data_IF_127634477492
#
_entry.id   IF_127634477492
#
_cell.length_a   1.000
_cell.length_b   1.000
_cell.length_c   1.000
_cell.angle_alpha   90.00
_cell.angle_beta   90.00
_cell.angle_gamma   90.00
#
_symmetry.space_group_name_H-M   'P 1'
#
loop_
_entity.id
_entity.type
_entity.pdbx_description
1 polymer ?
#
# COMPACT_ATOMS: atom_id res chain seq x y z
N UNK A 1 -11.90 -10.93 30.74
CA UNK A 1 -11.74 -11.60 29.50
C UNK A 1 -11.26 -10.49 28.98
N UNK A 2 -10.09 -10.66 28.29
CA UNK A 2 -9.40 -9.52 27.15
C UNK A 2 -9.87 -9.91 25.70
N UNK A 3 -10.62 -8.63 25.24
CA UNK A 3 -11.44 -8.66 24.37
C UNK A 3 -10.26 -8.86 23.12
N UNK A 4 -9.89 -10.29 22.28
CA UNK A 4 -8.82 -10.29 21.40
C UNK A 4 -9.31 -9.20 19.92
N UNK A 5 -8.80 -8.38 20.13
CA UNK A 5 -8.43 -7.18 19.14
C UNK A 5 -8.35 -7.93 17.95
N UNK A 6 -9.38 -7.81 17.11
CA UNK A 6 -9.16 -8.20 15.78
C UNK A 6 -7.55 -7.81 14.99
N UNK A 7 -6.66 -8.67 14.48
CA UNK A 7 -5.77 -8.33 13.53
C UNK A 7 -5.62 -6.99 12.91
N UNK A 8 -4.37 -5.86 13.03
CA UNK A 8 -4.41 -4.90 12.13
C UNK A 8 -4.61 -4.71 11.03
N UNK A 9 -4.68 -6.10 10.50
CA UNK A 9 -4.36 -6.19 8.85
C UNK A 9 -5.86 -6.63 8.04
N UNK A 10 -7.09 -6.67 9.13
CA UNK A 10 -8.74 -6.65 8.44
C UNK A 10 -9.12 -5.05 8.41
N UNK A 11 -7.74 -4.17 9.17
CA UNK A 11 -8.18 -2.28 8.72
C UNK A 11 -7.49 -2.13 7.37
N UNK A 12 -8.22 -1.44 6.62
CA UNK A 12 -8.27 -1.05 5.19
C UNK A 12 -6.75 0.10 4.96
N UNK A 13 -7.12 0.93 6.03
CA UNK A 13 -6.12 1.90 6.00
C UNK A 13 -5.97 2.02 7.76
N UNK A 14 -4.19 1.39 7.46
CA UNK A 14 -3.59 1.37 8.88
C UNK A 14 -2.61 2.87 9.20
N UNK A 15 -2.90 3.16 10.41
CA UNK A 15 -1.36 4.18 10.90
C UNK A 15 -0.87 4.05 11.79
N UNK A 16 0.72 4.05 11.79
CA UNK A 16 1.85 3.41 12.47
C UNK A 16 1.38 3.71 14.14
N UNK A 17 0.95 5.02 14.40
CA UNK A 17 0.63 5.03 15.69
C UNK A 17 -0.56 3.99 16.15
N UNK A 18 -1.35 3.55 15.43
CA UNK A 18 -2.19 2.64 15.91
C UNK A 18 -1.91 1.28 15.98
N UNK A 19 -0.74 0.66 15.54
CA UNK A 19 -0.06 -0.58 15.28
C UNK A 19 0.39 -1.16 16.93
N UNK A 20 -0.40 -1.75 17.08
CA UNK A 20 0.02 -2.12 18.61
C UNK A 20 1.69 -2.58 19.27
N UNK A 21 1.69 -2.71 20.23
CA UNK A 21 3.21 -3.03 20.69
C UNK A 21 3.74 -4.18 21.15
N UNK A 22 4.63 -4.37 19.51
CA UNK A 22 4.96 -5.97 19.23
C UNK A 22 4.01 -6.48 18.42
N UNK A 23 3.92 -5.99 17.69
CA UNK A 23 2.85 -6.65 16.41
C UNK A 23 3.80 -6.31 15.56
N UNK A 24 4.28 -7.21 14.54
CA UNK A 24 5.27 -6.96 12.95
C UNK A 24 4.16 -6.93 12.30
N UNK A 25 3.88 -5.91 11.69
CA UNK A 25 2.87 -5.69 10.63
C UNK A 25 3.35 -6.03 9.18
N UNK A 26 4.72 -6.35 9.07
CA UNK A 26 5.35 -7.19 7.60
C UNK A 26 5.50 -8.70 7.75
N UNK A 27 5.44 -9.46 9.64
CA UNK A 27 5.08 -10.86 9.25
C UNK A 27 3.45 -10.89 9.36
N UNK A 28 2.54 -9.97 9.83
CA UNK A 28 1.16 -10.29 9.01
C UNK A 28 0.99 -10.60 7.99
N UNK A 29 1.19 -9.54 7.34
CA UNK A 29 1.12 -9.55 5.80
C UNK A 29 1.85 -10.52 5.13
N UNK A 30 2.98 -11.01 5.49
CA UNK A 30 3.59 -12.26 5.12
C UNK A 30 2.71 -13.37 5.32
N UNK A 31 2.28 -13.62 6.36
CA UNK A 31 1.69 -14.44 6.66
C UNK A 31 0.39 -14.96 6.00
N UNK A 32 -0.48 -13.93 5.39
CA UNK A 32 -1.99 -13.49 4.89
C UNK A 32 -0.90 -13.94 3.24
N UNK A 33 -0.67 -13.77 3.12
CA UNK A 33 -0.11 -13.98 1.73
C UNK A 33 0.66 -15.69 1.47
N UNK A 34 1.08 -15.74 2.47
CA UNK A 34 1.88 -17.35 2.90
C UNK A 34 0.62 -18.27 2.73
N UNK A 35 -0.47 -17.86 3.03
CA UNK A 35 -1.65 -18.70 3.90
C UNK A 35 -2.56 -19.13 1.85
N UNK A 36 -2.07 -18.12 0.71
CA UNK A 36 -2.30 -18.48 -0.66
C UNK A 36 -3.98 -17.21 -0.82
N UNK A 37 -3.33 -16.20 -1.01
CA UNK A 37 -4.25 -15.15 -1.20
C UNK A 37 -5.27 -15.47 -2.46
N UNK A 38 -6.37 -15.68 -2.97
CA UNK A 38 -7.16 -16.03 -3.95
C UNK A 38 -7.83 -14.89 -4.66
N UNK A 39 -7.66 -13.81 -4.27
CA UNK A 39 -7.60 -12.59 -4.77
C UNK A 39 -6.47 -11.39 -4.20
N UNK A 40 -5.72 -10.06 -4.85
CA UNK A 40 -4.81 -9.87 -4.52
C UNK A 40 -5.20 -8.60 -3.21
N UNK A 41 -4.97 -8.37 -2.38
CA UNK A 41 -5.01 -7.75 -0.80
C UNK A 41 -3.91 -6.60 -0.92
N UNK A 42 -4.58 -5.89 -0.33
CA UNK A 42 -3.81 -4.38 -0.60
C UNK A 42 -4.29 -3.66 0.94
N UNK A 43 -3.24 -2.20 1.10
CA UNK A 43 -3.49 -1.93 2.53
C UNK A 43 -2.73 -0.68 2.11
N UNK A 44 -3.56 0.82 2.72
CA UNK A 44 -2.81 1.90 2.96
C UNK A 44 -2.15 2.18 4.07
N UNK A 45 -0.66 2.69 4.37
CA UNK A 45 -0.41 2.59 5.85
C UNK A 45 0.33 4.35 5.38
N UNK A 46 -0.22 5.25 6.57
CA UNK A 46 0.51 6.05 6.83
C UNK A 46 1.06 6.42 8.60
N UNK A 47 1.44 7.37 8.37
CA UNK A 47 2.17 7.86 9.97
C UNK A 47 0.80 8.17 11.02
N UNK A 48 0.46 8.87 10.68
CA UNK A 48 -0.78 9.20 11.87
C UNK A 48 -2.00 8.97 11.16
N UNK A 49 -3.01 8.83 11.93
CA UNK A 49 -4.52 8.84 11.20
C UNK A 49 -5.22 10.02 11.01
N UNK A 50 -5.71 9.38 9.72
CA UNK A 50 -6.03 10.71 8.91
C UNK A 50 -7.20 11.45 9.48
N UNK A 51 -7.68 12.04 10.08
CA UNK A 51 -8.47 12.90 10.50
C UNK A 51 -9.04 13.77 9.47
N UNK A 52 -10.06 13.38 9.10
CA UNK A 52 -11.33 13.86 7.95
C UNK A 52 -11.03 15.56 7.55
N UNK A 53 -10.52 15.95 8.80
CA UNK A 53 -10.29 17.42 9.00
C UNK A 53 -8.77 17.53 8.91
N UNK A 54 -7.61 17.30 8.64
CA UNK A 54 -6.51 17.82 8.65
C UNK A 54 -6.21 18.34 7.11
N UNK A 55 -6.01 19.42 6.82
CA UNK A 55 -5.06 20.09 6.04
C UNK A 55 -3.89 19.70 5.49
N UNK A 56 -3.51 18.60 6.05
CA UNK A 56 -1.89 18.54 5.40
C UNK A 56 -2.15 17.19 5.53
N UNK A 57 -1.83 16.92 3.56
CA UNK A 57 -1.38 15.93 2.76
C UNK A 57 -0.41 15.47 3.64
N UNK A 58 -0.46 14.10 4.46
CA UNK A 58 0.47 13.55 4.77
C UNK A 58 0.98 12.37 3.57
N UNK A 59 1.80 11.64 3.88
CA UNK A 59 2.43 10.42 2.83
C UNK A 59 1.66 9.29 3.15
N UNK A 60 1.24 8.49 1.98
CA UNK A 60 0.64 7.22 2.02
C UNK A 60 1.85 6.44 1.56
N UNK A 61 1.96 5.46 2.13
CA UNK A 61 2.36 4.04 1.56
C UNK A 61 1.35 2.73 0.92
N UNK A 62 0.77 2.77 -0.18
CA UNK A 62 0.04 1.70 -0.61
C UNK A 62 0.95 0.96 -0.92
N UNK A 63 0.39 -0.38 -0.44
CA UNK A 63 0.76 -1.93 -0.72
C UNK A 63 0.07 -3.14 -0.90
N UNK A 64 0.51 -4.10 -1.31
CA UNK A 64 -0.23 -4.90 -1.62
C UNK A 64 0.13 -6.04 -1.99
N UNK A 65 -0.03 -7.34 -1.54
CA UNK A 65 -0.04 -9.10 -1.71
C UNK A 65 -1.05 -9.72 -2.49
N UNK A 66 -0.15 -10.68 -3.72
CA UNK A 66 -0.98 -11.68 -4.18
C UNK A 66 -0.11 -12.51 -4.75
N UNK A 67 -0.10 -13.80 -3.33
CA UNK A 67 1.44 -14.99 -4.07
C UNK A 67 2.46 -14.39 -4.53
N UNK A 68 3.16 -14.56 -5.60
CA UNK A 68 4.33 -13.88 -5.86
C UNK A 68 4.49 -12.76 -6.38
N UNK A 69 3.06 -11.88 -6.31
CA UNK A 69 3.31 -10.44 -6.67
C UNK A 69 2.43 -9.53 -5.63
N UNK A 70 3.60 -8.50 -5.66
CA UNK A 70 3.38 -7.51 -4.78
C UNK A 70 2.53 -6.28 -5.32
N UNK A 71 2.50 -5.42 -4.53
CA UNK A 71 2.13 -3.98 -5.23
C UNK A 71 2.66 -2.79 -4.01
N UNK A 72 3.14 -1.75 -4.77
CA UNK A 72 3.45 -0.75 -4.12
C UNK A 72 2.99 0.56 -4.94
N UNK A 73 2.71 2.05 -4.12
CA UNK A 73 2.39 3.17 -4.53
C UNK A 73 2.92 4.24 -3.66
N UNK A 74 3.58 4.98 -3.78
CA UNK A 74 3.87 6.12 -2.83
C UNK A 74 2.94 7.46 -3.18
N UNK A 75 2.13 7.72 -2.20
CA UNK A 75 1.26 9.18 -2.22
C UNK A 75 2.17 10.20 -1.02
N UNK A 76 1.97 11.42 -2.00
CA UNK A 76 2.66 12.58 -1.61
C UNK A 76 2.19 13.73 -2.16
N UNK A 77 1.25 14.71 -1.40
CA UNK A 77 0.45 15.18 -1.69
C UNK A 77 -0.42 14.70 -2.91
N UNK A 78 -0.63 15.94 -3.61
CA UNK A 78 -1.45 15.60 -5.11
C UNK A 78 -0.42 14.63 -6.00
N UNK A 79 0.70 14.46 -5.81
CA UNK A 79 1.25 12.89 -6.43
C UNK A 79 1.62 12.12 -5.84
N UNK A 80 1.26 11.13 -7.02
CA UNK A 80 1.26 9.44 -7.13
C UNK A 80 2.45 9.16 -7.64
N UNK A 81 3.38 8.40 -7.22
CA UNK A 81 4.70 7.50 -7.31
C UNK A 81 4.77 6.62 -7.86
N UNK A 82 4.76 5.62 -8.59
CA UNK A 82 5.19 4.17 -9.14
C UNK A 82 6.51 3.74 -9.49
N UNK A 83 6.70 2.34 -9.33
CA UNK A 83 7.87 1.35 -9.64
C UNK A 83 8.22 1.79 -11.04
N UNK A 84 9.54 2.36 -10.74
CA UNK A 84 10.06 2.11 -12.19
C UNK A 84 9.81 0.74 -13.27
N UNK A 85 10.49 -0.36 -12.52
CA UNK A 85 9.83 -1.64 -12.69
C UNK A 85 8.91 -2.62 -12.49
N UNK A 86 8.03 -1.69 -12.49
CA UNK A 86 6.69 -2.24 -12.04
C UNK A 86 5.77 -2.71 -13.12
N UNK A 87 5.30 -3.59 -13.28
CA UNK A 87 4.71 -4.76 -14.50
C UNK A 87 3.40 -4.91 -14.94
N UNK A 88 2.68 -3.92 -14.26
CA UNK A 88 1.38 -4.15 -15.01
C UNK A 88 0.93 -3.00 -15.21
N UNK A 89 0.65 -3.17 -16.82
CA UNK A 89 0.50 -2.50 -18.13
C UNK A 89 -0.76 -1.26 -17.59
N UNK A 90 -1.95 -1.86 -17.25
CA UNK A 90 -3.13 -1.72 -17.20
C UNK A 90 -3.36 -1.15 -15.28
N UNK A 91 -4.43 -0.10 -15.35
CA UNK A 91 -5.42 -0.56 -13.80
C UNK A 91 -5.94 -2.52 -13.40
N UNK A 92 -5.03 -2.32 -12.37
CA UNK A 92 -5.31 -3.37 -11.61
C UNK A 92 -6.40 -3.74 -10.57
N UNK A 93 -7.03 -4.52 -10.47
CA UNK A 93 -8.08 -4.69 -9.03
C UNK A 93 -7.36 -5.33 -7.75
N UNK A 94 -7.45 -4.56 -6.47
CA UNK A 94 -7.13 -5.01 -5.03
C UNK A 94 -8.23 -4.74 -4.33
N UNK A 95 -8.20 -5.44 -3.74
CA UNK A 95 -9.42 -5.39 -2.37
C UNK A 95 -8.76 -4.86 -0.58
N UNK A 96 -9.29 -4.03 -0.52
CA UNK A 96 -8.67 -3.46 0.13
C UNK A 96 -8.85 -4.21 2.15
N UNK A 97 -7.79 -4.77 2.32
CA UNK A 97 -7.88 -5.91 3.66
C UNK A 97 -8.97 -6.94 2.72
N UNK A 98 -8.84 -7.60 1.91
CA UNK A 98 -9.82 -8.24 1.52
C UNK A 98 -10.95 -8.48 1.25
N UNK A 99 -11.60 -6.85 1.67
CA UNK A 99 -12.63 -6.65 1.54
C UNK A 99 -14.09 -5.68 0.39
N UNK A 100 -12.90 -4.70 0.07
CA UNK A 100 -13.44 -3.33 -0.40
C UNK A 100 -12.89 -3.26 -1.58
N UNK A 101 -13.02 -3.44 -3.16
CA UNK A 101 -12.67 -3.28 -4.37
C UNK A 101 -11.75 -1.85 -4.24
N UNK A 102 -10.60 -1.76 -4.65
CA UNK A 102 -10.01 -0.46 -5.17
C UNK A 102 -9.01 -1.21 -6.62
N UNK A 103 -8.13 0.00 -7.17
CA UNK A 103 -8.19 -0.12 -8.01
C UNK A 103 -6.31 0.48 -8.27
N UNK A 104 -5.45 -0.18 -8.74
CA UNK A 104 -4.21 0.34 -8.36
C UNK A 104 -3.59 1.06 -10.22
N UNK A 105 -2.65 2.17 -9.81
CA UNK A 105 -2.41 2.40 -11.33
C UNK A 105 -1.62 1.32 -12.14
N UNK A 106 -1.07 1.38 -13.50
CA UNK A 106 -0.30 0.87 -14.43
C UNK A 106 0.61 1.29 -13.76
N UNK A 107 1.92 0.29 -13.69
CA UNK A 107 3.15 -0.05 -12.79
C UNK A 107 3.24 -0.26 -11.28
N UNK A 108 2.30 -0.50 -10.63
CA UNK A 108 2.50 -0.68 -8.97
C UNK A 108 2.53 -2.13 -8.96
N UNK A 109 2.66 -2.86 -9.74
CA UNK A 109 3.06 -4.82 -9.40
C UNK A 109 4.76 -4.56 -9.69
N UNK A 110 5.30 -5.04 -8.56
CA UNK A 110 6.67 -5.46 -8.16
C UNK A 110 6.31 -7.15 -7.94
N UNK A 111 7.18 -7.84 -7.73
CA UNK A 111 7.75 -8.94 -6.93
C UNK A 111 7.17 -8.58 -5.53
N UNK A 112 7.06 -9.91 -4.87
CA UNK A 112 6.47 -9.34 -3.62
C UNK A 112 7.03 -9.26 -2.25
N UNK A 113 8.10 -9.67 -2.51
CA UNK A 113 9.68 -9.38 -1.86
C UNK A 113 9.58 -7.93 -1.66
N UNK A 114 9.61 -7.47 -3.04
CA UNK A 114 9.97 -5.97 -3.12
C UNK A 114 9.00 -5.01 -2.30
N UNK A 115 7.64 -5.19 -2.70
CA UNK A 115 6.42 -4.82 -1.52
C UNK A 115 6.90 -4.90 -0.26
N UNK A 116 7.25 -5.90 0.30
CA UNK A 116 7.34 -6.62 2.13
C UNK A 116 8.42 -5.33 1.98
N UNK A 117 9.99 -5.58 1.54
CA UNK A 117 10.63 -4.41 2.07
C UNK A 117 10.66 -2.99 2.01
N UNK A 118 9.67 -2.45 1.28
CA UNK A 118 8.84 -1.60 1.14
C UNK A 118 8.34 -1.25 2.05
N UNK A 119 7.53 -2.35 2.58
CA UNK A 119 6.86 -1.52 3.80
C UNK A 119 7.67 -1.70 5.28
N UNK A 120 8.43 -2.76 5.39
CA UNK A 120 9.51 -3.06 6.36
C UNK A 120 10.31 -1.45 6.20
N UNK A 121 10.78 -0.97 5.42
CA UNK A 121 11.14 0.27 4.99
C UNK A 121 10.79 1.79 5.31
N UNK A 122 9.25 1.77 5.57
CA UNK A 122 8.40 3.21 5.56
C UNK A 122 8.58 2.68 6.91
N UNK A 123 8.29 1.56 7.67
CA UNK A 123 7.88 1.55 9.09
C UNK A 123 9.10 2.14 9.98
N UNK A 124 10.45 1.87 9.35
CA UNK A 124 11.71 1.91 10.06
C UNK A 124 11.45 3.96 9.67
N UNK A 125 11.35 4.46 8.46
CA UNK A 125 12.20 5.47 8.15
C UNK A 125 11.29 6.87 8.05
N UNK A 126 9.98 6.05 7.72
CA UNK A 126 9.06 7.34 7.45
C UNK A 126 8.63 7.95 6.04
N UNK A 127 9.44 7.50 5.35
CA UNK A 127 9.89 8.11 3.96
C UNK A 127 9.81 7.08 3.03
N UNK A 128 9.63 8.05 1.78
CA UNK A 128 9.52 7.03 0.86
C UNK A 128 10.55 5.98 0.48
N UNK A 129 10.15 4.51 0.55
CA UNK A 129 11.18 3.74 0.88
C UNK A 129 12.55 3.57 -0.59
N UNK A 130 14.05 3.77 -0.14
CA UNK A 130 14.89 3.72 -1.07
C UNK A 130 15.09 2.41 -1.67
N UNK A 131 14.71 1.37 -1.70
CA UNK A 131 14.54 -0.33 -1.84
C UNK A 131 13.73 0.12 -3.28
N UNK A 132 12.87 0.80 -3.80
CA UNK A 132 12.60 0.43 -4.78
C UNK A 132 12.48 1.91 -5.83
N UNK A 133 13.06 1.93 -6.41
CA UNK A 133 13.59 3.32 -7.84
C UNK A 133 12.02 3.72 -7.99
N UNK A 134 11.82 4.89 -7.99
CA UNK A 134 10.33 5.76 -8.27
C UNK A 134 10.47 6.74 -9.41
N UNK A 135 8.71 5.98 -10.05
CA UNK A 135 8.73 7.46 -10.80
C UNK A 135 7.39 8.25 -10.72
N UNK A 136 7.48 9.59 -11.01
CA UNK A 136 5.90 10.06 -10.79
C UNK A 136 4.97 9.34 -11.83
N UNK A 137 3.76 9.03 -10.89
CA UNK A 137 2.75 8.42 -11.52
C UNK A 137 2.05 9.58 -12.82
N UNK A 138 1.24 9.53 -13.76
CA UNK A 138 0.45 10.51 -14.53
C UNK A 138 -0.94 10.76 -13.61
N UNK A 139 -0.70 11.80 -13.27
CA UNK A 139 -2.45 12.58 -13.01
C UNK A 139 -3.25 11.94 -13.54
N UNK A 140 -4.40 11.25 -12.81
CA UNK A 140 -5.44 11.22 -12.99
C UNK A 140 -6.61 12.50 -14.22
N UNK A 141 -6.13 13.60 -14.00
CA UNK A 141 -6.74 14.90 -14.91
C UNK A 141 -5.88 14.81 -16.42
N UNK A 142 -4.55 14.83 -16.00
CA UNK A 142 -3.63 14.07 -17.46
C UNK A 142 -4.03 12.90 -17.79
N UNK A 143 -4.74 11.82 -17.85
CA UNK A 143 -4.95 10.88 -18.74
C UNK A 143 -6.05 10.61 -19.08
N UNK A 144 -7.01 11.86 -18.11
CA UNK A 144 -8.38 12.09 -18.91
C UNK A 144 -8.19 12.88 -19.89
N UNK A 145 -7.18 14.31 -19.60
CA UNK A 145 -6.96 15.52 -20.81
C UNK A 145 -6.39 14.94 -21.97
N UNK A 146 -5.45 13.62 -21.96
CA UNK A 146 -4.70 13.44 -23.07
C UNK A 146 -5.68 12.25 -24.24
N UNK A 147 -6.85 11.47 -23.75
CA UNK A 147 -7.73 10.88 -24.24
C UNK A 147 -8.56 11.79 -25.12
N UNK A 148 -8.04 12.41 -26.55
CA UNK A 148 -8.78 12.88 -27.71
C UNK A 148 -9.36 11.68 -28.65
#
# INVERSE_FOLDING_TARGET
MSEERAPITHGGFISMDAIPPGVDLVQEVRAINDAGVRIPWMWVLTEVRVEFTAEEDQPALTFGVHNEIGAVQWDEGEDTYLPVEGSNQEWVAYWLAGSHESYLQPHSEVPVETALRALAEFLETRRRPTCVEWRRGESLVEALEGAD
#
